data_IF_263185277816
#
_entry.id   IF_263185277816
#
_cell.length_a   1.000
_cell.length_b   1.000
_cell.length_c   1.000
_cell.angle_alpha   90.00
_cell.angle_beta   90.00
_cell.angle_gamma   90.00
#
_symmetry.space_group_name_H-M   'P 1'
#
loop_
_entity.id
_entity.type
_entity.pdbx_description
1 polymer ?
#
# COMPACT_ATOMS: atom_id res chain seq x y z
N UNK A 1 18.45 11.92 4.23
CA UNK A 1 18.35 10.51 4.75
C UNK A 1 17.05 10.09 5.11
N UNK A 2 15.97 9.64 4.83
CA UNK A 2 14.63 8.91 5.70
C UNK A 2 15.21 8.76 7.00
N UNK A 3 14.31 9.18 8.46
CA UNK A 3 14.36 8.62 9.71
C UNK A 3 13.76 7.25 9.88
N UNK A 4 14.76 6.98 11.15
CA UNK A 4 13.98 5.42 10.95
C UNK A 4 12.66 5.83 11.27
N UNK A 5 11.93 6.42 11.69
CA UNK A 5 10.66 6.81 12.13
C UNK A 5 9.67 6.68 11.12
N UNK A 6 10.04 7.57 10.25
CA UNK A 6 9.59 7.11 8.46
C UNK A 6 9.71 5.99 7.80
N UNK A 7 10.71 5.25 8.29
CA UNK A 7 10.72 4.05 7.50
C UNK A 7 9.88 2.98 8.24
N UNK A 8 9.83 3.00 9.42
CA UNK A 8 8.61 2.07 10.63
C UNK A 8 7.17 2.49 10.18
N UNK A 9 6.97 4.19 10.01
CA UNK A 9 5.49 4.12 9.77
C UNK A 9 5.44 3.81 8.05
N UNK A 10 6.52 4.04 7.11
CA UNK A 10 6.02 3.23 5.89
C UNK A 10 6.15 2.01 5.67
N UNK A 11 6.85 1.38 6.59
CA UNK A 11 6.37 -0.40 6.60
C UNK A 11 4.96 -0.96 7.18
N UNK A 12 4.75 -0.13 8.31
CA UNK A 12 3.50 -0.08 8.46
C UNK A 12 2.15 0.08 7.88
N UNK A 13 2.50 1.18 7.10
CA UNK A 13 1.34 1.59 5.83
C UNK A 13 1.37 -0.04 5.20
N UNK A 14 2.58 -0.25 4.52
CA UNK A 14 2.20 -1.48 4.14
C UNK A 14 1.37 -2.12 4.38
N UNK A 15 2.15 -2.73 5.68
CA UNK A 15 1.56 -4.03 6.37
C UNK A 15 -0.11 -3.66 6.61
N UNK A 16 -0.62 -2.73 6.75
CA UNK A 16 -2.04 -2.33 6.67
C UNK A 16 -2.81 -2.46 5.69
N UNK A 17 -2.18 -1.99 4.52
CA UNK A 17 -3.07 -2.36 3.26
C UNK A 17 -2.76 -3.51 2.45
N UNK A 18 -1.74 -4.56 3.37
CA UNK A 18 -1.80 -5.93 2.73
C UNK A 18 -2.86 -6.43 3.77
N UNK A 19 -2.93 -6.40 5.33
CA UNK A 19 -4.50 -6.78 5.64
C UNK A 19 -5.72 -6.22 4.82
N UNK A 20 -6.18 -4.86 4.48
CA UNK A 20 -6.99 -4.58 3.96
C UNK A 20 -7.33 -5.55 2.80
N UNK A 21 -6.34 -5.95 1.93
CA UNK A 21 -6.34 -6.34 0.63
C UNK A 21 -6.94 -7.81 1.06
N UNK A 22 -6.19 -8.01 1.80
CA UNK A 22 -6.15 -9.63 2.26
C UNK A 22 -7.90 -10.31 2.59
N UNK A 23 -8.44 -8.92 3.20
CA UNK A 23 -9.85 -9.05 3.24
C UNK A 23 -10.73 -9.01 2.82
N UNK A 24 -10.40 -8.01 1.58
CA UNK A 24 -11.09 -7.63 0.51
C UNK A 24 -11.20 -8.78 -0.84
N UNK A 25 -9.91 -9.18 -0.78
CA UNK A 25 -10.10 -10.86 -1.34
C UNK A 25 -10.80 -11.96 -0.72
N UNK A 26 -11.11 -11.92 0.40
CA UNK A 26 -11.85 -12.88 1.05
C UNK A 26 -13.53 -12.16 1.13
N UNK A 27 -13.68 -11.49 0.81
CA UNK A 27 -14.96 -10.52 0.55
C UNK A 27 -15.33 -10.99 -0.08
N UNK A 28 -14.20 -10.66 -1.86
CA UNK A 28 -14.80 -11.01 -2.83
C UNK A 28 -15.29 -12.65 -3.17
N UNK A 29 -14.33 -13.39 -3.08
CA UNK A 29 -14.69 -14.68 -2.60
C UNK A 29 -16.26 -15.50 -2.31
N UNK A 30 -16.61 -14.39 -1.17
CA UNK A 30 -17.54 -15.18 -0.57
C UNK A 30 -18.66 -14.39 -1.53
N UNK A 31 -18.73 -12.87 -2.09
CA UNK A 31 -19.99 -12.63 -3.20
C UNK A 31 -20.19 -13.88 -4.28
N UNK A 32 -19.37 -14.48 -4.95
CA UNK A 32 -19.93 -15.25 -5.90
C UNK A 32 -20.76 -16.77 -4.88
N UNK A 33 -20.45 -16.96 -4.20
CA UNK A 33 -21.65 -18.09 -3.46
C UNK A 33 -22.66 -17.30 -2.16
N UNK A 34 -22.77 -15.56 -2.01
CA UNK A 34 -23.85 -15.22 -1.15
C UNK A 34 -25.02 -14.68 -2.01
N UNK A 35 -24.51 -14.39 -3.48
CA UNK A 35 -25.62 -13.43 -4.41
C UNK A 35 -27.18 -14.26 -4.12
N UNK A 36 -27.23 -15.26 -3.76
CA UNK A 36 -28.71 -16.06 -3.70
C UNK A 36 -29.22 -15.57 -2.10
N UNK A 37 -28.71 -15.81 -1.34
CA UNK A 37 -28.91 -15.74 -0.09
C UNK A 37 -28.67 -14.08 -0.14
N UNK A 38 -28.21 -13.38 -0.08
CA UNK A 38 -28.51 -11.36 -0.13
C UNK A 38 -29.31 -11.39 -0.99
N UNK A 39 -29.61 -11.64 -1.95
CA UNK A 39 -31.12 -11.34 -3.07
C UNK A 39 -32.35 -11.89 -2.28
N UNK A 40 -32.35 -12.79 -1.81
CA UNK A 40 -33.45 -13.30 -0.86
C UNK A 40 -33.45 -12.67 0.09
N UNK A 41 -32.49 -11.93 1.00
CA UNK A 41 -32.56 -11.38 2.22
C UNK A 41 -32.97 -9.59 1.75
N UNK A 42 -32.93 -9.54 0.86
CA UNK A 42 -33.32 -8.07 0.14
C UNK A 42 -34.89 -8.50 -0.07
N UNK A 43 -34.96 -9.32 -1.01
CA UNK A 43 -36.85 -9.88 -1.08
C UNK A 43 -37.40 -9.68 0.08
N UNK A 44 -37.10 -9.90 1.24
CA UNK A 44 -37.73 -10.61 2.94
C UNK A 44 -37.65 -8.63 3.17
N UNK A 45 -37.59 -7.80 2.94
CA UNK A 45 -37.52 -6.34 2.95
C UNK A 45 -39.13 -5.66 2.43
N UNK A 46 -39.23 -6.71 1.39
CA UNK A 46 -40.17 -6.20 0.44
C UNK A 46 -39.91 -5.50 -1.04
N UNK A 47 -38.62 -6.30 -1.54
CA UNK A 47 -37.76 -5.17 -2.56
C UNK A 47 -38.48 -6.60 -3.72
N UNK A 48 -38.75 -6.17 -5.24
CA UNK A 48 -38.41 -7.04 -5.98
C UNK A 48 -37.80 -7.91 -6.47
N UNK A 49 -37.49 -8.86 -7.00
CA UNK A 49 -36.15 -9.30 -7.21
C UNK A 49 -35.19 -8.38 -8.17
N UNK A 50 -35.91 -7.71 -9.17
CA UNK A 50 -35.39 -7.09 -10.08
C UNK A 50 -34.80 -6.03 -9.13
N UNK A 51 -34.99 -5.15 -8.25
CA UNK A 51 -34.44 -4.12 -7.45
C UNK A 51 -33.34 -5.01 -6.34
N UNK A 52 -33.90 -5.94 -6.18
CA UNK A 52 -32.93 -6.49 -5.10
C UNK A 52 -31.67 -7.17 -6.18
N UNK A 53 -31.76 -7.45 -7.01
CA UNK A 53 -30.87 -7.53 -8.06
C UNK A 53 -29.56 -6.64 -8.28
N UNK A 54 -30.28 -5.10 -8.78
CA UNK A 54 -29.55 -4.31 -8.83
C UNK A 54 -28.85 -3.71 -7.83
N UNK A 55 -29.43 -4.20 -6.46
CA UNK A 55 -28.78 -3.68 -4.66
C UNK A 55 -27.31 -4.69 -4.99
N UNK A 56 -27.43 -5.57 -5.28
CA UNK A 56 -26.42 -6.47 -5.26
C UNK A 56 -25.64 -6.51 -6.36
N UNK A 57 -25.51 -6.20 -7.58
CA UNK A 57 -24.71 -5.61 -8.27
C UNK A 57 -23.82 -4.71 -8.17
N UNK A 58 -24.85 -3.37 -7.47
CA UNK A 58 -24.41 -2.36 -7.19
C UNK A 58 -22.97 -2.40 -6.21
N UNK A 59 -23.36 -3.38 -5.07
CA UNK A 59 -22.64 -3.81 -4.33
C UNK A 59 -21.05 -4.43 -4.65
N UNK A 60 -21.52 -5.80 -5.70
CA UNK A 60 -20.41 -6.18 -5.99
C UNK A 60 -19.52 -5.20 -6.64
N UNK A 61 -19.88 -4.08 -7.66
CA UNK A 61 -19.33 -2.78 -8.12
C UNK A 61 -18.21 -2.10 -6.85
N UNK A 62 -18.88 -1.77 -6.17
CA UNK A 62 -18.43 -1.34 -4.97
C UNK A 62 -17.32 -1.74 -4.61
N UNK A 63 -17.19 -3.33 -4.60
CA UNK A 63 -16.20 -4.18 -3.57
C UNK A 63 -15.26 -4.38 -4.63
N UNK A 64 -15.88 -4.50 -5.79
CA UNK A 64 -14.72 -3.83 -6.82
C UNK A 64 -13.77 -2.82 -6.74
N UNK A 65 -14.39 -2.12 -7.02
CA UNK A 65 -13.51 -0.31 -6.64
C UNK A 65 -12.84 -0.22 -5.65
N UNK A 66 -13.65 -1.22 -4.54
CA UNK A 66 -12.72 -1.20 -3.18
C UNK A 66 -11.11 -1.85 -3.36
N UNK A 67 -10.87 -2.89 -4.17
CA UNK A 67 -10.58 -3.43 -4.25
C UNK A 67 -8.92 -3.02 -5.25
N UNK A 68 -9.82 -2.46 -6.54
CA UNK A 68 -8.71 -1.93 -7.13
C UNK A 68 -8.11 -0.66 -6.71
N UNK A 69 -8.96 -0.18 -5.98
CA UNK A 69 -8.41 1.06 -4.52
C UNK A 69 -6.94 0.63 -3.66
N UNK A 70 -7.52 -0.45 -3.19
CA UNK A 70 -5.87 -0.97 -2.32
C UNK A 70 -5.03 -1.71 -2.94
N UNK A 71 -5.44 -2.39 -3.87
CA UNK A 71 -4.18 -2.79 -4.73
C UNK A 71 -3.46 -1.56 -5.31
N UNK A 72 -3.68 -0.60 -5.91
CA UNK A 72 -3.06 0.71 -6.37
C UNK A 72 -2.42 1.40 -5.25
N UNK A 73 -3.27 1.56 -3.81
CA UNK A 73 -2.49 2.18 -2.56
C UNK A 73 -1.61 1.49 -1.58
N UNK A 74 -1.32 -0.16 -1.85
CA UNK A 74 -0.15 -1.02 -1.48
C UNK A 74 0.54 -0.96 -2.95
N UNK A 75 0.54 -0.96 -3.84
CA UNK A 75 1.71 -0.47 -4.58
C UNK A 75 2.66 0.72 -4.77
N UNK A 76 1.54 1.88 -4.50
CA UNK A 76 2.11 2.84 -4.21
C UNK A 76 2.83 3.21 -2.65
N UNK A 77 2.35 2.17 -1.90
CA UNK A 77 3.03 2.22 -0.11
C UNK A 77 4.08 1.83 -0.35
N UNK A 78 4.37 0.43 -1.03
CA UNK A 78 5.85 -0.37 -1.63
C UNK A 78 6.58 0.73 -1.93
N UNK A 79 6.40 1.60 -3.44
CA UNK A 79 7.29 2.03 -3.54
C UNK A 79 7.60 3.04 -3.05
N UNK A 80 6.55 3.79 -1.81
CA UNK A 80 7.56 5.12 -0.96
C UNK A 80 8.37 4.44 -0.38
N UNK A 81 7.79 3.12 0.07
CA UNK A 81 8.70 2.54 1.41
C UNK A 81 10.38 1.80 0.81
N UNK A 82 10.34 1.59 -0.34
CA UNK A 82 11.27 1.16 -1.38
C UNK A 82 12.10 2.43 -1.86
N UNK A 83 11.76 3.43 -1.83
CA UNK A 83 12.16 4.68 -2.16
C UNK A 83 13.09 5.37 -0.66
N UNK A 84 12.61 5.02 0.52
CA UNK A 84 12.82 5.38 1.93
C UNK A 84 13.80 4.92 2.26
N UNK A 85 14.01 3.93 2.15
CA UNK A 85 15.16 2.29 2.09
C UNK A 85 16.41 2.69 1.41
N UNK A 86 16.26 2.92 -0.26
CA UNK A 86 17.03 3.27 -0.56
C UNK A 86 18.28 4.71 -0.40
N UNK A 87 17.38 5.91 -0.03
CA UNK A 87 17.70 6.84 0.67
C UNK A 87 18.64 6.55 2.15
N UNK A 88 18.12 5.68 2.70
CA UNK A 88 18.40 5.12 4.01
C UNK A 88 19.98 4.58 4.03
N UNK A 89 20.18 3.38 2.83
CA UNK A 89 21.24 2.77 2.08
C UNK A 89 22.48 3.06 1.47
N UNK A 90 22.23 4.73 2.01
CA UNK A 90 23.27 5.27 0.87
C UNK A 90 25.00 5.35 1.54
N UNK A 91 25.57 4.62 1.46
CA UNK A 91 26.96 4.62 2.10
C UNK A 91 27.58 5.75 2.09
N UNK A 92 28.71 6.16 3.39
CA UNK A 92 29.41 7.43 3.60
C UNK A 92 30.08 7.74 2.58
N UNK A 93 30.62 9.12 2.31
CA UNK A 93 31.48 9.69 1.75
C UNK A 93 32.81 9.37 1.68
N UNK A 94 33.86 8.43 1.00
CA UNK A 94 35.35 8.97 0.99
C UNK A 94 35.24 9.82 1.13
N UNK A 95 36.73 10.48 1.70
CA UNK A 95 37.13 11.13 1.63
C UNK A 95 36.73 13.20 2.34
N UNK A 96 36.90 12.99 3.29
CA UNK A 96 37.60 13.88 4.23
C UNK A 96 39.07 14.87 3.54
N UNK A 97 39.10 15.82 2.66
CA UNK A 97 39.83 16.18 2.63
C UNK A 97 40.79 16.77 3.80
N UNK A 98 42.22 17.10 3.57
CA UNK A 98 42.87 17.91 3.76
C UNK A 98 44.02 17.38 5.20
N UNK A 99 44.80 16.92 5.08
CA UNK A 99 45.88 17.04 5.98
C UNK A 99 47.15 18.59 4.61
N UNK A 100 46.76 19.23 4.54
CA UNK A 100 47.68 20.12 4.03
C UNK A 100 49.00 20.45 5.57
N UNK A 101 49.74 20.09 5.34
CA UNK A 101 50.89 20.10 6.00
C UNK A 101 52.15 20.64 5.03
N UNK A 102 52.04 22.27 4.82
CA UNK A 102 52.66 23.36 4.54
C UNK A 102 54.23 22.79 5.31
N UNK A 103 55.36 22.26 4.24
CA UNK A 103 56.85 22.68 4.76
C UNK A 103 57.65 22.92 3.33
N UNK A 104 57.88 23.96 3.06
CA UNK A 104 58.96 24.49 1.97
C UNK A 104 60.17 24.49 2.79
N UNK A 105 60.95 23.95 2.32
CA UNK A 105 62.75 24.47 2.84
C UNK A 105 63.74 23.74 1.27
N UNK A 106 63.95 24.42 0.53
CA UNK A 106 65.01 24.41 0.07
C UNK A 106 66.34 23.10 -0.89
N UNK A 107 66.27 23.43 -2.34
CA UNK A 107 67.48 23.09 -3.26
C UNK A 107 68.51 23.38 -2.28
N UNK A 108 69.88 22.41 -2.94
CA UNK A 108 70.30 22.58 -4.41
C UNK A 108 70.63 21.91 -5.01
#
# INVERSE_FOLDING_TARGET
>A
MATEQELRAAAARVTELQKQLALADRGWQLLGRSRAAFISSLRHTGLSYAHAQIKFDDFVEEQRRLYEYLTQALQAAQDHYAALTATAGGTPRPDAGQDIREHAAARP
#
